data_IF_032887174506
#
_entry.id   IF_032887174506
#
_cell.length_a   1.000
_cell.length_b   1.000
_cell.length_c   1.000
_cell.angle_alpha   90.00
_cell.angle_beta   90.00
_cell.angle_gamma   90.00
#
_symmetry.space_group_name_H-M   'P 1'
#
loop_
_entity.id
_entity.type
_entity.pdbx_description
1 polymer ?
#
# COMPACT_ATOMS: atom_id res chain seq x y z
N UNK A 1 49.73 -7.16 47.00
CA UNK A 1 49.07 -5.49 46.42
C UNK A 1 49.17 -5.08 44.88
N UNK A 2 48.55 -5.60 44.22
CA UNK A 2 48.43 -4.88 42.80
C UNK A 2 47.16 -4.63 42.46
N UNK A 3 46.67 -3.90 41.56
CA UNK A 3 45.34 -2.87 41.82
C UNK A 3 44.37 -3.44 40.71
N UNK A 4 43.02 -3.20 41.06
CA UNK A 4 41.76 -3.20 40.01
C UNK A 4 41.99 -3.22 38.71
N UNK A 5 41.20 -3.45 37.92
CA UNK A 5 40.47 -3.26 36.59
C UNK A 5 39.46 -3.87 36.13
N UNK A 6 38.32 -3.40 36.58
CA UNK A 6 37.06 -3.93 36.18
C UNK A 6 36.47 -3.11 34.72
N UNK A 7 36.64 -4.25 33.73
CA UNK A 7 36.40 -4.04 32.25
C UNK A 7 35.38 -4.12 31.95
N UNK A 8 34.39 -3.09 32.60
CA UNK A 8 32.73 -3.08 31.97
C UNK A 8 32.79 -2.86 30.21
N UNK A 9 32.44 -3.92 30.32
CA UNK A 9 31.79 -4.19 28.22
C UNK A 9 30.85 -3.90 27.66
N UNK A 10 31.00 -2.19 27.16
CA UNK A 10 29.57 -1.61 27.00
C UNK A 10 29.05 -2.57 25.55
N UNK A 11 28.17 -3.08 25.98
CA UNK A 11 27.40 -4.08 24.35
C UNK A 11 26.74 -2.72 23.75
N UNK A 12 27.70 -2.71 22.73
CA UNK A 12 27.07 -1.80 21.66
C UNK A 12 26.22 -2.13 20.57
N UNK A 13 24.66 -1.94 21.52
CA UNK A 13 23.75 -2.35 20.37
C UNK A 13 23.82 -1.46 19.68
N UNK A 14 24.09 -1.55 18.68
CA UNK A 14 23.94 -1.22 17.25
C UNK A 14 22.54 -1.26 16.55
N UNK A 15 21.29 -0.72 17.07
CA UNK A 15 20.39 -0.71 17.25
C UNK A 15 20.60 0.04 15.33
N UNK A 16 20.69 -1.38 14.28
CA UNK A 16 20.27 -0.92 12.91
C UNK A 16 18.78 -0.81 12.83
N UNK A 17 18.70 0.70 12.78
CA UNK A 17 17.17 0.86 11.85
C UNK A 17 17.19 0.22 10.92
N UNK A 18 16.64 -0.26 10.63
CA UNK A 18 15.76 -1.04 9.39
C UNK A 18 14.71 0.06 8.95
N UNK A 19 15.97 1.07 8.13
CA UNK A 19 15.23 2.23 6.96
C UNK A 19 15.46 1.03 5.77
N UNK A 20 14.17 0.89 5.66
CA UNK A 20 14.26 0.22 4.45
C UNK A 20 12.52 0.00 3.87
N UNK A 21 11.77 1.38 3.24
CA UNK A 21 10.83 1.21 2.55
C UNK A 21 11.22 1.04 1.26
N UNK A 22 11.69 -0.21 1.32
CA UNK A 22 11.97 -0.69 -0.30
C UNK A 22 11.37 -0.65 -1.28
N UNK A 23 10.29 -1.11 -0.94
CA UNK A 23 9.18 -1.34 -1.77
C UNK A 23 8.09 0.16 -1.69
N UNK A 24 8.27 1.05 -1.54
CA UNK A 24 7.46 2.44 -1.60
C UNK A 24 7.59 2.46 -3.29
N UNK A 25 6.43 2.57 -3.99
CA UNK A 25 6.24 3.07 -4.92
C UNK A 25 6.19 1.40 -6.22
N UNK A 26 6.91 0.27 -5.12
CA UNK A 26 6.35 -1.43 -6.36
C UNK A 26 5.05 -1.46 -6.92
N UNK A 27 4.98 -1.99 -7.75
CA UNK A 27 3.71 -2.67 -8.31
C UNK A 27 3.21 -3.83 -7.72
N UNK A 28 1.83 -3.96 -6.69
CA UNK A 28 1.19 -4.51 -6.38
C UNK A 28 0.20 -5.70 -7.12
N UNK A 29 -0.57 -6.62 -6.92
CA UNK A 29 -1.88 -6.80 -7.43
C UNK A 29 -2.77 -6.11 -6.17
N UNK A 30 -4.01 -5.99 -6.83
CA UNK A 30 -5.23 -5.66 -5.93
C UNK A 30 -5.71 -6.55 -5.89
N UNK A 31 -6.23 -7.12 -4.14
CA UNK A 31 -6.72 -7.84 -3.37
C UNK A 31 -7.96 -7.77 -2.50
N UNK A 32 -9.11 -8.40 -2.64
CA UNK A 32 -9.85 -7.76 -1.60
C UNK A 32 -10.01 -9.43 -0.60
N UNK A 33 -10.12 -9.04 0.44
CA UNK A 33 -10.73 -10.36 1.52
C UNK A 33 -11.93 -11.22 1.04
N UNK A 34 -11.60 -12.60 0.72
CA UNK A 34 -13.27 -13.21 0.11
C UNK A 34 -13.94 -13.38 1.35
N UNK A 35 -15.32 -13.37 1.20
CA UNK A 35 -16.79 -12.87 2.27
C UNK A 35 -17.26 -14.48 1.75
N UNK A 36 -16.64 -15.54 1.13
CA UNK A 36 -17.21 -16.45 0.75
C UNK A 36 -16.99 -17.97 1.82
N UNK A 37 -17.88 -18.33 2.39
CA UNK A 37 -17.61 -19.53 3.32
C UNK A 37 -16.90 -20.23 3.37
N UNK A 38 -15.60 -20.69 3.84
CA UNK A 38 -14.70 -21.56 3.72
C UNK A 38 -13.73 -21.10 2.67
N UNK A 39 -13.32 -20.06 2.26
CA UNK A 39 -12.45 -19.39 1.58
C UNK A 39 -11.61 -18.36 2.89
N UNK A 40 -10.22 -19.34 2.36
CA UNK A 40 -9.52 -18.62 2.91
C UNK A 40 -8.26 -17.94 2.41
N UNK A 41 -8.51 -17.45 1.47
CA UNK A 41 -7.59 -17.21 0.39
C UNK A 41 -7.67 -15.59 -0.30
N UNK A 42 -7.37 -14.66 -0.06
CA UNK A 42 -7.27 -13.11 -1.08
C UNK A 42 -8.37 -12.94 -2.74
N UNK A 43 -8.92 -12.75 -2.92
CA UNK A 43 -9.42 -12.47 -4.32
C UNK A 43 -9.30 -11.46 -5.27
N UNK A 44 -8.61 -11.31 -6.62
CA UNK A 44 -8.14 -10.53 -7.19
C UNK A 44 -9.81 -9.76 -7.26
N UNK A 45 -9.16 -8.16 -7.30
CA UNK A 45 -10.12 -7.12 -7.69
C UNK A 45 -9.73 -7.30 -9.40
N UNK A 46 -10.96 -7.12 -10.13
CA UNK A 46 -10.49 -7.18 -11.54
C UNK A 46 -10.21 -5.53 -12.12
N UNK A 47 -9.68 -5.14 -12.98
CA UNK A 47 -9.51 -3.81 -13.45
C UNK A 47 -11.26 -3.48 -13.90
N UNK A 48 -11.93 -4.20 -14.52
CA UNK A 48 -13.29 -3.56 -14.70
C UNK A 48 -14.41 -3.52 -13.50
N UNK A 49 -13.75 -4.04 -11.92
CA UNK A 49 -14.52 -3.40 -11.17
C UNK A 49 -13.65 -2.22 -10.72
N UNK A 50 -13.05 -1.93 -11.36
CA UNK A 50 -12.06 -0.60 -10.47
C UNK A 50 -12.72 0.94 -11.61
N UNK A 51 -12.94 0.41 -12.79
CA UNK A 51 -13.89 1.01 -13.96
C UNK A 51 -15.09 1.65 -13.82
N UNK A 52 -15.18 1.09 -12.84
CA UNK A 52 -17.27 1.38 -12.10
C UNK A 52 -16.96 2.35 -11.13
N UNK A 53 -16.17 2.91 -10.20
CA UNK A 53 -15.44 3.55 -9.80
C UNK A 53 -14.96 4.33 -9.46
N UNK A 54 -14.49 5.49 -11.09
CA UNK A 54 -13.45 6.40 -11.25
C UNK A 54 -12.79 7.05 -10.28
N UNK A 55 -13.82 7.78 -9.41
CA UNK A 55 -13.71 9.25 -8.98
C UNK A 55 -12.89 8.45 -7.37
N UNK A 56 -12.44 7.04 -7.09
CA UNK A 56 -12.08 6.62 -5.42
C UNK A 56 -10.94 5.98 -5.67
N UNK A 57 -10.13 6.06 -4.51
CA UNK A 57 -8.75 5.07 -4.76
C UNK A 57 -9.55 3.86 -4.04
N UNK A 58 -8.40 2.80 -4.51
CA UNK A 58 -8.62 1.63 -3.41
C UNK A 58 -7.57 1.15 -2.78
N UNK A 59 -8.00 0.30 -1.62
CA UNK A 59 -6.63 -0.09 -0.42
C UNK A 59 -6.88 -1.25 -0.74
N UNK A 60 -5.83 -2.27 -0.88
CA UNK A 60 -5.82 -3.64 -0.82
C UNK A 60 -4.60 -4.02 0.16
N UNK A 61 -5.50 -4.55 1.47
CA UNK A 61 -4.74 -5.03 2.97
C UNK A 61 -4.59 -6.56 2.55
N UNK A 62 -2.97 -6.20 2.72
CA UNK A 62 -2.22 -7.39 2.20
C UNK A 62 -1.85 -8.17 1.62
N UNK A 63 -1.68 -7.38 0.33
CA UNK A 63 -0.68 -7.69 -1.40
C UNK A 63 0.53 -8.08 -0.80
N UNK A 64 0.55 -9.24 -0.79
CA UNK A 64 1.84 -10.22 -0.99
C UNK A 64 3.23 -9.06 -1.18
N UNK A 65 3.13 -8.46 -2.18
CA UNK A 65 4.39 -7.29 -2.58
C UNK A 65 4.68 -6.15 -1.98
N UNK A 66 3.56 -5.91 -1.07
CA UNK A 66 3.88 -4.54 -0.20
C UNK A 66 4.79 -5.24 1.00
N UNK A 67 4.84 -6.14 1.72
CA UNK A 67 5.42 -6.52 3.31
C UNK A 67 4.50 -6.43 3.97
N UNK A 68 4.90 -5.27 5.04
CA UNK A 68 4.36 -3.85 5.91
C UNK A 68 3.48 -2.69 4.96
N UNK A 69 3.99 -2.59 4.06
CA UNK A 69 2.94 -1.46 3.42
C UNK A 69 2.02 -1.67 2.75
N UNK A 70 0.87 -0.52 2.38
CA UNK A 70 -0.68 -0.83 2.03
C UNK A 70 -0.51 -0.89 0.16
N UNK A 71 -1.09 -1.57 -0.80
CA UNK A 71 -1.67 -2.16 -1.74
C UNK A 71 -2.23 -0.91 -2.32
N UNK A 72 -2.15 0.63 -3.03
CA UNK A 72 -3.46 1.44 -3.77
C UNK A 72 -3.29 1.40 -5.23
N UNK A 73 -4.45 2.04 -5.32
CA UNK A 73 -4.61 2.61 -6.54
C UNK A 73 -5.27 3.90 -6.68
N UNK A 74 -4.69 4.75 -7.04
CA UNK A 74 -5.00 5.90 -6.74
C UNK A 74 -6.38 6.15 -8.29
N UNK A 75 -7.38 6.77 -7.71
CA UNK A 75 -8.05 7.79 -8.94
C UNK A 75 -7.68 8.84 -9.47
N UNK A 76 -8.16 8.36 -10.93
CA UNK A 76 -7.57 9.19 -11.86
C UNK A 76 -6.04 9.95 -11.97
N UNK A 77 -4.87 8.82 -11.56
CA UNK A 77 -3.53 8.53 -11.31
C UNK A 77 -2.68 7.68 -12.58
N UNK A 78 -1.47 7.75 -12.80
CA UNK A 78 -1.06 6.72 -13.79
C UNK A 78 -0.76 5.94 -13.00
N UNK A 79 -1.76 5.04 -12.61
CA UNK A 79 -1.25 3.80 -12.08
C UNK A 79 -0.68 2.40 -13.07
N UNK A 80 -0.30 1.61 -12.43
CA UNK A 80 0.00 0.25 -13.17
C UNK A 80 -0.75 -0.24 -14.39
N UNK A 81 -0.31 -0.98 -15.19
CA UNK A 81 -1.27 -1.53 -16.19
C UNK A 81 -1.80 -2.83 -15.56
N UNK A 82 -3.09 -2.95 -15.94
CA UNK A 82 -3.82 -4.67 -15.54
C UNK A 82 -3.09 -5.63 -16.29
N UNK A 83 -2.68 -6.64 -15.21
CA UNK A 83 -2.20 -8.04 -15.62
C UNK A 83 -3.15 -9.00 -15.44
N UNK A 84 -2.10 -10.37 -16.58
CA UNK A 84 -3.41 -11.49 -16.47
C UNK A 84 -2.78 -11.75 -14.63
N UNK A 85 -4.21 -12.72 -14.20
CA UNK A 85 -3.94 -13.51 -13.22
C UNK A 85 -2.84 -14.09 -12.46
N UNK A 86 -2.64 -15.19 -13.76
CA UNK A 86 -1.48 -16.05 -13.68
C UNK A 86 -0.48 -15.17 -13.88
N UNK A 87 1.12 -16.03 -13.28
CA UNK A 87 2.45 -15.03 -14.09
C UNK A 87 2.84 -15.93 -14.76
N UNK A 88 3.23 -14.83 -15.45
CA UNK A 88 4.07 -14.92 -17.39
C UNK A 88 3.26 -14.91 -18.09
N UNK A 89 1.24 -15.33 -18.07
CA UNK A 89 0.32 -14.51 -18.80
C UNK A 89 0.43 -13.58 -19.14
N UNK A 90 0.30 -13.17 -20.74
CA UNK A 90 -0.09 -11.83 -21.36
C UNK A 90 -1.13 -11.78 -21.94
N UNK A 91 -2.03 -12.93 -21.99
CA UNK A 91 -2.92 -13.13 -22.80
C UNK A 91 -4.26 -13.39 -22.76
N UNK A 92 -4.63 -13.41 -21.70
CA UNK A 92 -5.82 -13.55 -20.74
C UNK A 92 -7.25 -12.59 -21.39
N UNK A 93 -8.26 -12.34 -21.51
CA UNK A 93 -9.19 -11.18 -22.02
C UNK A 93 -9.23 -10.38 -20.88
N UNK A 94 -9.76 -9.36 -21.25
CA UNK A 94 -10.01 -8.07 -20.82
C UNK A 94 -10.90 -8.11 -19.41
N UNK A 95 -11.76 -8.52 -19.47
CA UNK A 95 -12.66 -9.57 -18.11
C UNK A 95 -12.05 -9.92 -16.85
N UNK A 96 -10.63 -10.42 -17.38
CA UNK A 96 -9.96 -11.17 -16.49
C UNK A 96 -9.05 -10.58 -15.69
N UNK A 97 -8.67 -9.31 -16.42
CA UNK A 97 -7.20 -8.64 -16.12
C UNK A 97 -7.42 -8.23 -14.64
N UNK A 98 -6.36 -8.43 -13.60
CA UNK A 98 -6.29 -7.81 -12.33
C UNK A 98 -6.03 -6.68 -12.82
N UNK A 99 -6.59 -5.66 -11.14
CA UNK A 99 -6.64 -4.03 -11.45
C UNK A 99 -4.88 -4.27 -10.70
N UNK A 100 -3.94 -3.64 -10.64
CA UNK A 100 -2.68 -3.20 -10.47
C UNK A 100 -2.64 -2.09 -9.39
N UNK A 101 -1.80 -1.95 -8.25
CA UNK A 101 -2.37 -0.85 -7.64
C UNK A 101 -0.04 -0.80 -7.52
N UNK A 102 0.33 -0.03 -6.18
CA UNK A 102 1.78 0.33 -6.32
C UNK A 102 1.68 0.41 -4.47
N UNK A 103 2.91 0.17 -4.06
CA UNK A 103 2.65 -0.16 -2.24
C UNK A 103 3.12 1.15 -1.78
N UNK A 104 2.39 1.85 -0.67
CA UNK A 104 2.38 3.17 -0.57
C UNK A 104 2.43 2.46 1.16
N UNK A 105 3.03 4.29 1.86
CA UNK A 105 3.14 4.01 3.23
C UNK A 105 2.32 5.37 3.57
N UNK A 106 1.67 5.51 5.06
CA UNK A 106 1.20 6.75 5.54
C UNK A 106 2.36 7.74 5.36
N UNK A 107 2.43 9.14 5.44
CA UNK A 107 2.47 10.33 5.68
C UNK A 107 2.49 11.55 6.38
N UNK A 108 3.50 12.28 7.04
CA UNK A 108 3.23 13.60 7.27
C UNK A 108 3.57 14.87 6.17
N UNK A 109 4.46 14.60 5.74
CA UNK A 109 4.75 15.12 4.73
C UNK A 109 5.46 14.30 3.62
N UNK A 110 6.01 15.52 2.38
CA UNK A 110 6.21 14.69 0.74
C UNK A 110 7.34 14.49 1.16
N UNK A 111 8.37 14.41 2.54
CA UNK A 111 9.83 14.27 2.35
C UNK A 111 9.71 12.71 2.50
N UNK A 112 8.77 11.75 3.23
CA UNK A 112 8.07 10.45 3.35
C UNK A 112 8.05 10.06 2.21
N UNK A 113 7.27 10.88 1.36
CA UNK A 113 7.11 9.97 0.02
C UNK A 113 8.08 9.85 -1.15
N UNK A 114 9.39 10.04 -1.49
CA UNK A 114 10.81 9.94 -1.43
C UNK A 114 10.96 7.98 -1.56
N UNK A 115 10.88 7.17 -2.61
CA UNK A 115 11.36 6.14 -2.71
C UNK A 115 12.67 5.78 -2.98
N UNK A 116 13.35 5.26 -1.87
CA UNK A 116 14.42 4.56 -1.82
C UNK A 116 14.90 3.55 -3.04
N UNK A 117 14.24 3.24 -3.96
CA UNK A 117 14.83 2.30 -4.64
C UNK A 117 14.36 3.19 -6.30
N UNK A 118 15.44 2.15 -6.91
CA UNK A 118 15.87 2.27 -8.37
C UNK A 118 15.11 2.91 -9.31
N UNK A 119 14.81 4.28 -9.41
CA UNK A 119 14.90 4.80 -11.22
C UNK A 119 13.07 5.05 -11.42
N UNK A 120 12.21 5.30 -10.60
CA UNK A 120 10.83 5.44 -10.91
C UNK A 120 10.81 7.17 -9.66
N UNK A 121 11.44 8.10 -10.33
CA UNK A 121 11.35 9.33 -9.94
C UNK A 121 9.86 10.19 -10.23
N UNK A 122 8.97 9.68 -10.27
CA UNK A 122 7.62 10.40 -10.48
C UNK A 122 7.16 10.28 -9.28
N UNK A 123 7.50 11.69 -8.43
CA UNK A 123 7.73 12.01 -7.15
C UNK A 123 6.38 11.78 -6.32
N UNK A 124 5.81 10.13 -5.98
CA UNK A 124 4.55 10.53 -5.03
C UNK A 124 4.39 11.64 -3.99
N UNK A 125 2.81 11.88 -3.54
CA UNK A 125 2.75 13.11 -2.99
C UNK A 125 2.44 12.42 -1.89
N UNK A 126 2.22 12.89 -0.65
CA UNK A 126 1.82 13.02 0.22
C UNK A 126 0.41 13.77 0.04
N UNK A 127 -1.01 13.31 0.19
CA UNK A 127 -1.72 13.42 0.21
C UNK A 127 -3.04 12.07 0.83
N UNK A 128 -4.16 12.91 0.90
CA UNK A 128 -5.49 11.64 1.56
C UNK A 128 -6.16 11.12 0.78
N UNK A 129 -6.24 9.67 1.05
CA UNK A 129 -6.65 8.78 0.05
C UNK A 129 -8.27 9.43 -0.42
N UNK A 130 -8.60 8.92 -1.46
CA UNK A 130 -10.34 8.96 -1.62
C UNK A 130 -11.08 8.31 -1.42
N UNK A 131 -11.66 7.60 -0.20
CA UNK A 131 -12.19 6.58 0.10
C UNK A 131 -13.71 6.83 0.11
N UNK A 132 -14.17 5.83 0.06
CA UNK A 132 -16.45 5.68 0.00
C UNK A 132 -16.34 5.93 1.60
N UNK A 133 -17.34 6.43 2.24
CA UNK A 133 -17.78 6.68 3.38
C UNK A 133 -18.40 4.87 3.80
N UNK A 134 -19.16 4.28 2.52
CA UNK A 134 -19.16 2.88 3.31
C UNK A 134 -18.37 2.01 3.14
N UNK A 135 -16.97 2.25 2.76
CA UNK A 135 -16.00 1.21 2.67
C UNK A 135 -15.23 1.49 4.43
N UNK A 136 -15.49 2.82 4.57
CA UNK A 136 -14.57 3.21 5.74
C UNK A 136 -15.43 2.47 7.42
N UNK A 137 -16.89 2.68 6.57
CA UNK A 137 -17.61 2.51 8.09
C UNK A 137 -17.59 0.60 8.10
N UNK A 138 -17.51 0.41 7.07
CA UNK A 138 -17.58 -1.20 6.51
C UNK A 138 -16.54 -1.95 7.30
N UNK A 139 -14.79 -1.44 7.06
CA UNK A 139 -13.80 -1.84 7.58
C UNK A 139 -13.68 -1.60 8.88
N UNK A 140 -14.29 -0.44 9.76
CA UNK A 140 -14.24 -0.10 10.65
C UNK A 140 -15.36 -0.83 11.83
N UNK A 141 -16.33 -1.62 11.67
CA UNK A 141 -16.71 -2.88 12.04
C UNK A 141 -16.24 -4.18 11.69
N UNK A 142 -16.14 -4.49 10.66
CA UNK A 142 -15.80 -5.79 10.50
C UNK A 142 -14.06 -5.86 11.20
N UNK A 143 -13.28 -4.78 10.63
CA UNK A 143 -11.77 -5.12 10.78
C UNK A 143 -11.17 -3.43 11.57
N UNK A 144 -11.49 -3.73 12.86
CA UNK A 144 -11.51 -2.34 13.71
C UNK A 144 -9.77 -2.07 13.98
N UNK A 145 -9.26 -3.08 13.95
CA UNK A 145 -7.57 -3.18 13.92
C UNK A 145 -6.97 -3.14 12.91
N UNK A 146 -7.53 -3.12 11.55
CA UNK A 146 -6.61 -2.85 10.50
C UNK A 146 -7.63 -1.24 10.49
N UNK A 147 -8.81 -0.93 10.63
CA UNK A 147 -9.32 0.32 10.34
C UNK A 147 -8.42 1.19 11.40
N UNK A 148 -8.10 1.33 12.82
CA UNK A 148 -7.30 1.63 13.53
C UNK A 148 -5.74 1.97 13.15
N UNK A 149 -5.02 0.79 12.51
CA UNK A 149 -3.33 0.95 11.79
C UNK A 149 -3.62 1.39 10.41
N UNK A 150 -4.26 1.61 9.48
CA UNK A 150 -3.90 2.40 8.56
C UNK A 150 -4.97 3.90 8.49
N UNK A 151 -5.84 4.21 9.86
CA UNK A 151 -6.65 5.47 9.15
C UNK A 151 -6.91 5.94 10.68
N UNK A 152 -6.17 5.30 12.01
CA UNK A 152 -6.78 5.44 13.18
C UNK A 152 -6.72 6.39 13.98
N UNK A 153 -5.48 7.80 13.05
CA UNK A 153 -4.98 9.02 13.71
C UNK A 153 -6.22 9.78 13.81
N UNK A 154 -6.89 9.71 12.71
CA UNK A 154 -7.91 10.25 12.03
C UNK A 154 -8.47 10.10 11.26
N UNK A 155 -9.73 10.34 10.42
CA UNK A 155 -10.56 9.53 9.21
C UNK A 155 -9.74 10.77 7.62
N UNK A 156 -8.61 11.32 8.09
CA UNK A 156 -7.28 11.72 7.34
C UNK A 156 -6.22 11.51 6.91
N UNK A 157 -5.97 10.37 6.96
CA UNK A 157 -4.15 9.95 7.08
C UNK A 157 -3.73 9.94 5.78
N UNK A 158 -3.20 10.83 5.49
CA UNK A 158 -2.62 10.84 4.44
C UNK A 158 -1.40 9.93 4.32
N UNK A 159 -1.27 9.86 2.86
CA UNK A 159 -0.53 8.49 2.45
C UNK A 159 0.24 9.00 0.92
N UNK A 160 1.17 8.32 0.75
CA UNK A 160 2.38 8.93 -0.27
C UNK A 160 1.59 8.05 -1.68
N UNK A 161 0.78 8.83 -2.30
CA UNK A 161 -0.15 8.50 -3.50
C UNK A 161 0.52 9.05 -4.82
N UNK A 162 0.29 8.59 -6.13
CA UNK A 162 1.10 8.96 -6.91
C UNK A 162 -0.09 10.16 -7.41
N UNK A 163 0.61 11.37 -8.49
CA UNK A 163 -0.22 12.50 -8.33
C UNK A 163 -1.66 12.34 -9.38
N UNK A 164 -2.70 12.90 -8.55
CA UNK A 164 -4.20 12.89 -9.88
C UNK A 164 -3.58 13.22 -11.18
N UNK A 165 -3.50 12.85 -12.14
CA UNK A 165 -4.08 13.75 -13.30
C UNK A 165 -5.63 14.66 -13.26
N UNK A 166 -5.27 15.93 -14.09
CA UNK A 166 -6.17 17.23 -13.76
C UNK A 166 -7.60 16.07 -14.01
N UNK A 167 -8.94 16.25 -13.37
CA UNK A 167 -9.86 15.64 -14.26
C UNK A 167 -10.04 16.31 -15.52
N UNK A 168 -10.17 16.07 -16.52
CA UNK A 168 -10.82 17.00 -17.24
C UNK A 168 -12.29 16.51 -17.13
N UNK A 169 -12.45 17.95 -16.79
CA UNK A 169 -13.89 18.18 -16.59
C UNK A 169 -15.05 18.39 -17.54
#
# INVERSE_FOLDING_TARGET
MIRASTLVGLAALALTACSATTDLGQTCKMTKPCKEAGCTKPVNILQSEVEKNTGLDYVALGSAECDDLVCIRTANSLNPDPVCPNEGDTTCPASERVAMGYCTSGCLDEANCRPDFQGKSDTMQCNQLLLSDSYLNQLKTEDPDTYNRVFGSGASANYCILPRTAAEQ
#
